data_IF_820722141671
#
_entry.id   IF_820722141671
#
_cell.length_a   1.000
_cell.length_b   1.000
_cell.length_c   1.000
_cell.angle_alpha   90.00
_cell.angle_beta   90.00
_cell.angle_gamma   90.00
#
_symmetry.space_group_name_H-M   'P 1'
#
loop_
_entity.id
_entity.type
_entity.pdbx_description
1 polymer ?
#
# COMPACT_ATOMS: atom_id res chain seq x y z
N UNK A 1 5.61 -8.28 -2.99
CA UNK A 1 5.06 -7.26 -2.22
C UNK A 1 4.20 -5.93 -3.01
N UNK A 2 3.06 -5.49 -2.28
CA UNK A 2 2.37 -4.35 -2.75
C UNK A 2 1.64 -3.77 -2.13
N UNK A 3 1.07 -2.54 -2.03
CA UNK A 3 0.79 -1.98 -0.92
C UNK A 3 -1.13 -1.65 -1.57
N UNK A 4 -2.15 -2.23 -0.70
CA UNK A 4 -3.65 -2.37 -1.21
C UNK A 4 -4.13 -1.53 0.36
N UNK A 5 -4.89 -0.95 -1.66
CA UNK A 5 -5.85 0.52 -0.43
C UNK A 5 -6.94 0.16 -0.81
N UNK A 6 -8.71 0.02 -0.09
CA UNK A 6 -9.43 0.10 0.34
C UNK A 6 -10.53 0.99 0.43
N UNK A 7 -11.13 1.64 -0.46
CA UNK A 7 -11.84 2.97 -0.07
C UNK A 7 -12.06 2.65 1.06
N UNK A 8 -12.29 3.79 1.90
CA UNK A 8 -13.33 3.94 3.31
C UNK A 8 -14.47 4.40 2.66
N UNK A 9 -15.67 3.77 2.83
CA UNK A 9 -16.80 3.83 2.73
C UNK A 9 -18.34 4.30 3.64
N UNK A 10 -17.37 4.01 4.48
CA UNK A 10 -18.22 4.52 5.91
C UNK A 10 -18.12 5.32 6.63
N UNK A 11 -16.42 6.17 6.77
CA UNK A 11 -15.78 6.41 7.58
C UNK A 11 -15.63 8.23 7.13
N UNK A 12 -14.39 8.52 7.71
CA UNK A 12 -13.78 9.78 6.92
C UNK A 12 -14.17 10.00 5.22
N UNK A 13 -14.41 10.52 5.05
CA UNK A 13 -14.47 11.04 3.27
C UNK A 13 -13.09 11.07 3.01
N UNK A 14 -12.76 10.65 2.08
CA UNK A 14 -11.44 10.78 0.94
C UNK A 14 -10.62 9.79 2.06
N UNK A 15 -10.56 8.91 2.41
CA UNK A 15 -9.94 7.74 3.02
C UNK A 15 -9.11 6.83 2.41
N UNK A 16 -8.78 5.95 2.76
CA UNK A 16 -8.68 4.49 2.39
C UNK A 16 -8.04 3.63 3.52
N UNK A 17 -7.75 2.27 3.72
CA UNK A 17 -7.52 1.62 4.33
C UNK A 17 -6.36 0.90 3.68
N UNK A 18 -5.23 0.87 4.37
CA UNK A 18 -3.98 0.15 3.37
C UNK A 18 -3.10 -0.53 3.95
N UNK A 19 -2.89 -1.54 3.52
CA UNK A 19 -1.86 -2.64 4.09
C UNK A 19 -0.84 -3.13 3.18
N UNK A 20 0.60 -3.57 3.26
CA UNK A 20 1.11 -4.32 3.14
C UNK A 20 0.97 -5.51 2.89
N UNK A 21 0.97 -5.93 1.35
CA UNK A 21 0.54 -7.69 1.15
C UNK A 21 1.78 -8.09 0.59
N UNK A 22 1.71 -9.29 0.67
CA UNK A 22 2.95 -10.27 0.18
C UNK A 22 2.32 -11.15 -0.88
N UNK A 23 2.41 -11.15 -2.33
CA UNK A 23 1.87 -12.40 -3.02
C UNK A 23 3.30 -13.76 -3.11
N UNK A 24 2.43 -14.45 -2.56
CA UNK A 24 3.58 -16.33 -2.70
C UNK A 24 2.68 -17.12 -3.32
N UNK A 25 3.31 -18.12 -3.54
CA UNK A 25 2.22 -19.13 -4.02
C UNK A 25 2.66 -20.27 -2.99
N UNK A 26 1.19 -21.08 -2.56
CA UNK A 26 1.31 -22.06 -1.47
C UNK A 26 2.05 -23.40 -1.89
N UNK A 27 2.70 -24.55 -0.86
CA UNK A 27 2.86 -25.72 -1.52
C UNK A 27 2.35 -26.25 -2.98
N UNK A 28 0.85 -26.02 -3.45
CA UNK A 28 -0.03 -26.59 -4.51
C UNK A 28 0.35 -25.43 -5.69
N UNK A 29 1.37 -24.40 -5.75
CA UNK A 29 1.20 -23.16 -6.63
C UNK A 29 0.39 -22.60 -6.57
N UNK A 30 -0.53 -22.34 -5.38
CA UNK A 30 -1.87 -20.99 -6.11
C UNK A 30 -1.29 -19.91 -5.53
N UNK A 31 -1.62 -19.09 -6.24
CA UNK A 31 -1.31 -17.64 -5.47
C UNK A 31 -1.72 -17.04 -4.63
N UNK A 32 -1.43 -17.07 -3.58
CA UNK A 32 -1.64 -16.69 -1.98
C UNK A 32 -1.29 -14.93 -1.73
N UNK A 33 -1.97 -14.40 -1.13
CA UNK A 33 -1.73 -13.31 -0.20
C UNK A 33 -1.52 -13.25 1.17
N UNK A 34 -0.81 -12.80 1.56
CA UNK A 34 -1.14 -12.81 3.15
C UNK A 34 -0.40 -10.87 3.26
N UNK A 35 -0.99 -10.45 4.62
CA UNK A 35 -0.81 -9.15 5.35
C UNK A 35 0.68 -9.14 5.99
N UNK A 36 1.56 -8.13 5.67
CA UNK A 36 2.70 -7.93 6.50
C UNK A 36 1.85 -6.97 7.60
N UNK A 37 1.78 -6.02 6.88
CA UNK A 37 1.95 -4.88 7.74
C UNK A 37 0.67 -4.23 7.29
N UNK A 38 -0.56 -3.49 8.96
CA UNK A 38 -1.71 -2.69 8.09
C UNK A 38 -1.10 -1.40 8.84
N UNK A 39 -1.42 -0.94 8.12
CA UNK A 39 -1.04 0.80 7.97
C UNK A 39 -2.48 1.78 8.37
N UNK A 40 -3.88 1.19 8.64
CA UNK A 40 -4.92 1.66 9.24
C UNK A 40 -5.26 2.45 7.69
N UNK A 41 -6.32 3.60 8.60
CA UNK A 41 -6.53 5.04 7.60
C UNK A 41 -5.58 5.70 7.01
N UNK A 42 -5.55 5.93 5.87
CA UNK A 42 -4.34 6.62 4.85
C UNK A 42 -5.38 8.25 4.19
N UNK A 43 -4.87 9.22 3.69
CA UNK A 43 -5.42 10.08 3.38
C UNK A 43 -5.23 9.48 1.71
N UNK A 44 -6.17 10.31 1.00
CA UNK A 44 -6.30 9.92 -0.37
C UNK A 44 -4.99 10.42 -0.90
N UNK A 45 -4.56 11.44 -0.77
CA UNK A 45 -3.45 12.15 -1.48
C UNK A 45 -2.07 11.22 -0.85
N UNK A 46 -2.06 10.59 0.10
CA UNK A 46 -0.91 10.44 0.91
C UNK A 46 -0.83 8.71 -0.10
N UNK A 47 -1.84 8.20 -0.53
CA UNK A 47 -1.81 6.77 -1.14
C UNK A 47 -0.70 6.88 -2.32
N UNK A 48 -0.50 7.40 -3.35
CA UNK A 48 0.30 7.21 -4.06
C UNK A 48 1.86 7.17 -3.79
N UNK A 49 1.81 7.82 -2.74
CA UNK A 49 3.71 7.90 -2.08
C UNK A 49 3.86 6.81 -1.34
N UNK A 50 2.77 6.33 -0.50
CA UNK A 50 2.62 5.03 0.40
C UNK A 50 2.97 3.79 -0.78
N UNK A 51 2.22 3.97 -2.28
CA UNK A 51 2.28 2.75 -2.99
C UNK A 51 4.36 2.93 -3.47
N UNK A 52 4.34 3.90 -3.80
CA UNK A 52 5.61 4.75 -4.28
C UNK A 52 6.79 3.92 -3.41
N UNK A 53 6.89 4.46 -2.05
CA UNK A 53 7.98 3.83 -0.97
C UNK A 53 7.75 1.95 -1.00
N UNK A 54 6.56 1.26 -1.10
CA UNK A 54 7.24 0.28 -1.50
C UNK A 54 7.27 -0.62 -3.28
N UNK A 55 6.99 -0.33 -3.98
CA UNK A 55 7.15 0.15 -5.18
C UNK A 55 8.74 -0.82 -5.61
N UNK A 56 8.56 -2.08 -6.29
CA UNK A 56 9.99 -2.29 -6.87
C UNK A 56 10.75 -1.70 -7.40
N UNK A 57 10.17 -0.72 -8.59
CA UNK A 57 11.17 0.55 -8.71
C UNK A 57 10.99 1.85 -8.08
N UNK A 58 11.52 1.98 -6.34
CA UNK A 58 11.48 2.72 -5.95
C UNK A 58 11.56 4.07 -6.20
N UNK A 59 10.80 5.46 -5.94
CA UNK A 59 11.55 6.83 -6.62
C UNK A 59 12.60 7.09 -5.76
N UNK A 60 13.62 7.83 -6.49
CA UNK A 60 14.52 8.86 -5.55
C UNK A 60 13.58 9.97 -5.05
N UNK A 61 13.76 9.58 -3.58
CA UNK A 61 13.00 11.10 -2.86
C UNK A 61 13.94 12.14 -3.18
N UNK A 62 13.71 12.89 -2.97
CA UNK A 62 13.75 14.62 -4.48
C UNK A 62 13.59 15.50 -2.93
N UNK A 63 13.94 16.20 -2.46
CA UNK A 63 13.42 17.41 -1.50
C UNK A 63 13.88 18.94 -2.63
N UNK A 64 13.09 19.74 -2.33
CA UNK A 64 13.27 21.13 -2.42
C UNK A 64 14.61 21.44 -2.17
N UNK A 65 15.64 22.25 -2.99
CA UNK A 65 16.75 22.49 -1.89
C UNK A 65 16.12 24.15 -1.79
N UNK A 66 15.87 24.03 -0.23
CA UNK A 66 15.80 25.05 0.51
C UNK A 66 15.55 26.81 0.07
#
# INVERSE_FOLDING_TARGET
>A
MFVRAVKNNKGKKDTYFCSLVESYRDESGVPRHRVLINFGQVDKDAVPYLKAAFAKKKPRLVYDDE
#
